data_IF_065397250566
#
_entry.id   IF_065397250566
#
_cell.length_a   1.000
_cell.length_b   1.000
_cell.length_c   1.000
_cell.angle_alpha   90.00
_cell.angle_beta   90.00
_cell.angle_gamma   90.00
#
_symmetry.space_group_name_H-M   'P 1'
#
loop_
_entity.id
_entity.type
_entity.pdbx_description
1 polymer ?
#
# COMPACT_ATOMS: atom_id res chain seq x y z
N UNK A 1 -50.31 26.68 -3.08
CA UNK A 1 -48.82 26.07 -2.45
C UNK A 1 -48.20 24.93 -2.85
N UNK A 2 -48.59 24.62 -4.31
CA UNK A 2 -48.02 23.62 -5.22
C UNK A 2 -47.35 24.12 -6.11
N UNK A 3 -47.39 25.19 -6.18
CA UNK A 3 -45.98 25.93 -7.62
C UNK A 3 -45.02 25.87 -6.27
N UNK A 4 -45.09 26.50 -4.98
CA UNK A 4 -43.84 26.61 -3.83
C UNK A 4 -43.25 24.74 -3.81
N UNK A 5 -43.95 23.66 -3.58
CA UNK A 5 -43.55 22.64 -3.87
C UNK A 5 -42.38 21.82 -5.08
N UNK A 6 -43.02 22.34 -5.83
CA UNK A 6 -42.34 22.09 -7.35
C UNK A 6 -40.96 22.75 -7.96
N UNK A 7 -40.65 23.79 -7.09
CA UNK A 7 -40.02 24.45 -7.51
C UNK A 7 -38.45 23.93 -6.34
N UNK A 8 -39.21 23.78 -5.30
CA UNK A 8 -38.12 23.09 -4.38
C UNK A 8 -37.47 22.08 -4.41
N UNK A 9 -38.41 20.84 -5.46
CA UNK A 9 -38.05 19.39 -5.90
C UNK A 9 -37.00 19.57 -7.47
N UNK A 10 -36.99 20.47 -8.18
CA UNK A 10 -36.17 20.98 -9.03
C UNK A 10 -34.78 21.75 -8.56
N UNK A 11 -34.70 21.53 -7.46
CA UNK A 11 -33.33 22.24 -6.72
C UNK A 11 -32.02 21.19 -6.77
N UNK A 12 -32.94 20.32 -6.33
CA UNK A 12 -32.22 18.99 -5.51
C UNK A 12 -31.52 18.34 -6.42
N UNK A 13 -31.65 17.96 -8.04
CA UNK A 13 -31.41 17.19 -9.27
C UNK A 13 -29.84 17.75 -9.47
N UNK A 14 -29.03 18.45 -8.79
CA UNK A 14 -27.80 18.95 -9.60
C UNK A 14 -26.37 18.88 -8.70
N UNK A 15 -26.64 17.80 -7.89
CA UNK A 15 -25.06 17.17 -6.92
C UNK A 15 -25.44 15.90 -7.98
N UNK A 16 -25.19 16.12 -8.99
CA UNK A 16 -24.59 15.04 -9.95
C UNK A 16 -23.02 15.04 -9.23
N UNK A 17 -22.72 13.49 -8.96
CA UNK A 17 -21.35 12.91 -8.69
C UNK A 17 -20.49 13.67 -10.03
N UNK A 18 -19.76 14.42 -9.54
CA UNK A 18 -18.83 14.28 -10.22
C UNK A 18 -17.66 13.42 -9.74
N UNK A 19 -17.65 11.80 -10.60
CA UNK A 19 -16.73 10.96 -10.42
C UNK A 19 -15.72 11.73 -11.18
N UNK A 20 -14.89 12.01 -10.80
CA UNK A 20 -13.10 12.21 -11.25
C UNK A 20 -12.79 11.25 -11.95
N UNK A 21 -13.23 11.19 -13.44
CA UNK A 21 -12.73 10.99 -14.25
C UNK A 21 -11.29 10.43 -14.55
N UNK A 22 -10.80 9.38 -14.00
CA UNK A 22 -9.32 9.54 -14.26
C UNK A 22 -9.11 8.31 -15.22
N UNK A 23 -9.46 9.06 -16.25
CA UNK A 23 -9.19 7.91 -17.57
C UNK A 23 -7.56 7.75 -17.77
N UNK A 24 -7.08 7.50 -17.05
CA UNK A 24 -6.03 6.67 -17.68
C UNK A 24 -6.49 6.09 -19.26
N UNK A 25 -5.68 6.72 -19.92
CA UNK A 25 -6.08 6.35 -21.62
C UNK A 25 -5.18 5.27 -21.63
N UNK A 26 -6.25 3.82 -22.01
CA UNK A 26 -5.88 2.97 -22.44
C UNK A 26 -4.99 2.79 -23.86
N UNK A 27 -3.62 2.98 -23.57
CA UNK A 27 -2.67 2.74 -24.63
C UNK A 27 -2.87 1.42 -24.98
N UNK A 28 -2.69 0.92 -26.00
CA UNK A 28 -3.08 -0.56 -26.60
C UNK A 28 -1.70 -1.14 -26.50
N UNK A 29 -0.68 -0.63 -26.54
CA UNK A 29 0.48 -0.98 -26.33
C UNK A 29 0.91 -1.90 -24.83
N UNK A 30 2.25 -2.64 -25.02
CA UNK A 30 2.86 -3.40 -23.86
C UNK A 30 3.24 -2.13 -22.94
N UNK A 31 3.37 -2.24 -22.24
CA UNK A 31 4.50 -2.03 -21.05
C UNK A 31 5.97 -1.73 -21.33
N UNK A 32 6.51 -0.82 -21.60
CA UNK A 32 8.34 -0.82 -22.18
C UNK A 32 8.93 -1.18 -20.93
N UNK A 33 8.09 -1.14 -19.78
CA UNK A 33 9.27 -2.09 -18.45
C UNK A 33 8.87 -3.55 -19.13
N UNK A 34 7.78 -4.59 -19.51
CA UNK A 34 7.76 -5.47 -19.80
C UNK A 34 8.03 -5.82 -21.25
N UNK A 35 8.52 -4.91 -22.51
CA UNK A 35 8.99 -5.17 -23.48
C UNK A 35 10.50 -5.47 -23.20
N UNK A 36 11.13 -6.63 -22.90
CA UNK A 36 11.96 -7.02 -23.24
C UNK A 36 12.13 -7.92 -24.41
N UNK A 37 13.13 -7.62 -25.36
CA UNK A 37 13.45 -8.82 -26.20
C UNK A 37 13.51 -10.39 -25.57
N UNK A 38 13.16 -11.09 -26.64
CA UNK A 38 12.71 -12.44 -26.29
C UNK A 38 14.34 -12.85 -26.51
N UNK A 39 15.04 -13.11 -25.21
CA UNK A 39 16.61 -13.58 -24.80
C UNK A 39 16.93 -12.90 -23.29
N UNK A 40 17.00 -12.52 -22.98
CA UNK A 40 17.30 -11.46 -21.34
C UNK A 40 16.22 -10.73 -20.85
N UNK A 41 15.56 -10.91 -19.82
CA UNK A 41 14.75 -10.02 -18.67
C UNK A 41 15.98 -9.14 -18.47
N UNK A 42 16.98 -8.48 -18.93
CA UNK A 42 17.69 -7.53 -18.78
C UNK A 42 17.55 -6.26 -17.85
N UNK A 43 16.98 -6.97 -16.75
CA UNK A 43 16.75 -5.79 -14.94
C UNK A 43 17.95 -5.08 -14.68
N UNK A 44 18.58 -5.08 -15.81
CA UNK A 44 20.15 -4.20 -15.53
C UNK A 44 20.31 -3.11 -15.71
N UNK A 45 19.73 -1.79 -16.13
CA UNK A 45 19.58 -0.47 -16.44
C UNK A 45 19.19 0.60 -15.74
N UNK A 46 18.25 0.12 -14.69
CA UNK A 46 17.64 1.20 -13.74
C UNK A 46 18.09 0.73 -12.34
N UNK A 47 19.39 1.28 -12.10
CA UNK A 47 19.68 1.49 -10.67
C UNK A 47 19.87 0.22 -9.80
N UNK A 48 20.97 0.24 -9.32
CA UNK A 48 20.98 -1.27 -7.98
C UNK A 48 20.30 -0.40 -6.82
N UNK A 49 18.85 -0.84 -6.69
CA UNK A 49 18.63 -0.27 -5.03
C UNK A 49 17.27 -1.34 -5.31
N UNK A 50 17.37 -2.64 -4.70
CA UNK A 50 16.40 -3.43 -4.40
C UNK A 50 15.83 -3.62 -5.58
N UNK A 51 15.05 -5.63 -6.12
CA UNK A 51 14.25 -5.77 -6.79
C UNK A 51 12.98 -5.25 -6.64
N UNK A 52 13.03 -4.29 -6.94
CA UNK A 52 11.60 -3.51 -7.45
C UNK A 52 10.78 -4.62 -7.62
N UNK A 53 9.61 -4.54 -7.07
CA UNK A 53 8.15 -5.76 -7.69
C UNK A 53 7.77 -5.17 -8.95
N UNK A 54 6.97 -5.95 -9.70
CA UNK A 54 6.98 -5.63 -11.24
C UNK A 54 5.82 -5.01 -10.94
N UNK A 55 4.98 -4.77 -9.78
CA UNK A 55 3.85 -3.35 -10.12
C UNK A 55 4.50 -2.27 -9.73
N UNK A 56 5.14 -1.91 -8.98
CA UNK A 56 6.21 -0.93 -8.81
C UNK A 56 6.78 -0.51 -9.98
N UNK A 57 7.26 -1.64 -10.87
CA UNK A 57 8.17 -0.72 -11.84
C UNK A 57 7.29 -0.50 -13.17
N UNK A 58 5.76 -0.94 -13.30
CA UNK A 58 4.80 -0.68 -14.27
C UNK A 58 4.22 1.18 -13.54
N UNK A 59 3.90 0.85 -12.28
CA UNK A 59 3.86 2.21 -11.72
C UNK A 59 4.45 3.74 -11.49
N UNK A 60 5.99 3.03 -11.85
CA UNK A 60 6.94 4.06 -12.26
C UNK A 60 6.90 4.37 -13.61
N UNK A 61 7.06 3.92 -14.56
CA UNK A 61 6.67 4.04 -16.08
C UNK A 61 5.28 4.98 -15.99
N UNK A 62 4.54 4.14 -15.45
CA UNK A 62 2.96 5.67 -15.37
C UNK A 62 3.18 6.86 -14.73
N UNK A 63 3.93 6.59 -13.41
CA UNK A 63 4.62 8.09 -12.87
C UNK A 63 5.09 8.94 -13.81
N UNK A 64 6.05 8.57 -14.39
CA UNK A 64 7.01 9.09 -15.82
C UNK A 64 6.18 9.54 -16.89
N UNK A 65 5.29 9.13 -17.30
CA UNK A 65 4.13 9.73 -18.47
C UNK A 65 3.21 10.32 -17.73
N UNK A 66 2.88 10.67 -16.50
CA UNK A 66 1.40 11.36 -15.92
C UNK A 66 2.02 12.48 -15.28
N UNK A 67 2.29 13.97 -15.57
CA UNK A 67 2.91 15.01 -14.34
C UNK A 67 2.05 14.99 -13.51
N UNK A 68 0.31 14.94 -13.38
CA UNK A 68 -0.19 14.72 -12.27
C UNK A 68 0.07 13.47 -11.12
N UNK A 69 0.13 12.29 -11.53
CA UNK A 69 0.44 11.41 -10.76
C UNK A 69 1.85 11.66 -10.26
N UNK A 70 2.92 12.15 -10.89
CA UNK A 70 4.17 12.13 -10.35
C UNK A 70 3.82 13.28 -9.41
N UNK A 71 3.37 14.68 -9.69
CA UNK A 71 2.81 15.83 -8.48
C UNK A 71 2.28 15.05 -7.06
N UNK A 72 1.70 13.55 -7.82
CA UNK A 72 1.05 13.20 -6.42
C UNK A 72 1.45 12.01 -5.39
N UNK A 73 2.47 11.41 -6.28
CA UNK A 73 4.04 10.92 -5.23
C UNK A 73 4.82 11.70 -4.49
N UNK A 74 4.98 12.52 -5.85
CA UNK A 74 6.51 13.54 -4.83
C UNK A 74 5.38 14.00 -3.59
N UNK A 75 3.98 14.65 -3.23
CA UNK A 75 3.88 14.93 -2.19
C UNK A 75 3.70 13.93 -1.07
N UNK A 76 3.04 13.02 -1.65
CA UNK A 76 3.10 11.28 -0.43
C UNK A 76 4.45 11.58 0.06
N UNK A 77 5.96 11.78 -1.08
CA UNK A 77 6.88 11.28 -0.23
C UNK A 77 7.01 12.44 0.72
N UNK A 78 6.90 13.68 0.40
CA UNK A 78 7.51 14.73 1.05
C UNK A 78 6.72 15.11 1.98
N UNK A 79 5.55 14.09 2.68
CA UNK A 79 4.96 14.24 4.24
C UNK A 79 5.33 13.25 5.09
N UNK A 80 6.30 12.07 4.53
CA UNK A 80 7.35 11.56 5.51
C UNK A 80 8.31 12.23 5.73
N UNK A 81 8.75 12.89 5.05
CA UNK A 81 9.92 14.44 5.46
C UNK A 81 8.96 15.21 6.76
N UNK A 82 8.31 15.86 6.22
CA UNK A 82 7.64 16.56 7.14
C UNK A 82 7.16 16.05 8.48
N UNK A 83 6.78 14.99 8.17
CA UNK A 83 6.09 14.18 9.86
C UNK A 83 7.28 14.08 10.66
N UNK A 84 8.56 13.23 10.62
CA UNK A 84 9.91 13.75 10.88
C UNK A 84 10.63 14.51 11.88
N UNK A 85 10.13 15.36 10.95
CA UNK A 85 10.64 16.89 12.20
C UNK A 85 9.52 17.40 12.46
N UNK A 86 7.89 17.05 12.21
CA UNK A 86 7.32 17.91 13.21
C UNK A 86 6.63 17.66 14.18
N UNK A 87 6.53 15.61 14.60
CA UNK A 87 6.90 14.88 15.65
C UNK A 87 7.37 15.20 16.39
N UNK A 88 8.95 15.01 16.04
CA UNK A 88 10.30 15.17 17.05
C UNK A 88 10.02 15.65 18.24
N UNK A 89 9.24 16.84 18.44
CA UNK A 89 9.36 17.62 19.79
C UNK A 89 7.95 17.20 20.59
N UNK A 90 7.08 17.05 19.95
CA UNK A 90 5.80 15.91 20.73
C UNK A 90 6.72 14.68 21.26
N UNK A 91 6.94 13.56 20.55
CA UNK A 91 7.77 12.57 20.75
C UNK A 91 8.77 12.62 21.96
N UNK A 92 9.85 13.81 21.86
CA UNK A 92 10.46 13.85 23.40
C UNK A 92 9.61 14.26 24.36
N UNK A 93 8.88 15.29 24.06
CA UNK A 93 7.93 15.73 24.86
C UNK A 93 7.25 14.31 25.67
N UNK A 94 6.69 13.55 25.01
CA UNK A 94 5.75 12.02 25.60
C UNK A 94 6.76 11.28 26.50
N UNK A 95 7.93 11.35 25.89
CA UNK A 95 9.25 10.24 26.18
C UNK A 95 9.59 11.04 27.97
N UNK A 96 10.16 12.25 27.63
CA UNK A 96 10.11 12.57 29.25
C UNK A 96 9.26 12.61 30.19
N UNK A 97 8.06 12.78 29.98
CA UNK A 97 7.19 12.44 31.32
C UNK A 97 7.02 11.16 31.54
N UNK A 98 7.26 10.05 29.93
CA UNK A 98 7.26 8.91 30.91
C UNK A 98 8.12 8.26 31.94
N UNK A 99 9.81 9.14 31.40
CA UNK A 99 11.18 9.25 32.46
C UNK A 99 10.29 9.50 33.82
N UNK A 100 9.44 10.50 33.69
CA UNK A 100 9.31 11.22 35.38
C UNK A 100 8.12 10.43 35.62
N UNK A 101 7.12 9.73 35.45
CA UNK A 101 6.30 8.76 36.00
C UNK A 101 6.51 7.64 36.12
N UNK A 102 8.03 6.90 35.75
CA UNK A 102 8.45 5.71 36.30
C UNK A 102 9.79 6.22 37.11
N UNK A 103 9.86 7.09 37.48
CA UNK A 103 11.17 8.18 38.25
C UNK A 103 10.34 7.91 39.53
N UNK A 104 9.25 8.35 39.66
CA UNK A 104 7.98 9.37 40.60
C UNK A 104 7.99 7.46 41.32
N UNK A 105 7.07 6.35 40.54
CA UNK A 105 6.93 5.08 40.97
C UNK A 105 8.11 4.46 41.47
N UNK A 106 9.03 4.67 41.18
CA UNK A 106 10.73 3.90 41.74
C UNK A 106 10.83 4.74 42.98
N UNK A 107 10.77 6.27 43.04
CA UNK A 107 10.74 6.89 44.29
C UNK A 107 9.86 6.67 45.42
N UNK A 108 8.43 6.34 45.31
CA UNK A 108 7.54 5.60 45.89
C UNK A 108 8.16 4.15 46.49
N UNK A 109 8.38 3.74 45.66
CA UNK A 109 8.55 1.76 46.24
C UNK A 109 9.97 2.27 47.14
N UNK A 110 10.88 2.90 47.15
CA UNK A 110 12.13 3.17 47.89
C UNK A 110 11.43 3.66 49.29
N UNK A 111 10.20 3.96 49.13
CA UNK A 111 10.02 4.82 50.97
C UNK A 111 9.67 3.49 51.94
N UNK A 112 10.07 3.32 52.43
CA UNK A 112 9.93 2.40 53.38
C UNK A 112 9.04 2.23 54.72
N UNK A 113 8.50 3.56 55.15
CA UNK A 113 7.86 3.83 55.87
C UNK A 113 5.93 3.85 54.81
N UNK A 114 5.27 2.92 55.17
CA UNK A 114 4.28 2.64 54.24
C UNK A 114 3.18 3.88 54.94
N UNK A 115 2.87 4.40 56.29
CA UNK A 115 2.43 5.38 55.92
C UNK A 115 2.32 6.54 55.08
N UNK A 116 3.79 6.96 54.89
CA UNK A 116 4.09 7.94 54.47
C UNK A 116 4.23 7.93 52.65
N UNK A 117 4.11 6.13 52.57
CA UNK A 117 4.75 6.04 50.79
C UNK A 117 2.93 6.29 50.47
N UNK A 118 2.02 5.69 51.53
CA UNK A 118 0.43 5.71 50.99
C UNK A 118 -0.20 7.61 51.11
N UNK A 119 0.48 7.97 51.76
CA UNK A 119 -0.03 9.61 51.49
C UNK A 119 0.51 10.63 50.52
N UNK A 120 1.65 9.85 50.25
CA UNK A 120 2.56 10.52 49.02
C UNK A 120 1.54 9.90 47.49
N UNK A 121 0.74 8.84 47.18
CA UNK A 121 0.46 8.31 46.10
C UNK A 121 -0.45 8.72 45.92
N UNK A 122 -1.32 9.42 46.32
CA UNK A 122 -2.79 10.33 46.13
C UNK A 122 -2.23 11.62 45.53
N UNK A 123 -1.09 12.15 45.91
CA UNK A 123 -0.29 12.95 45.24
C UNK A 123 0.44 13.32 43.54
N UNK A 124 1.01 11.80 43.53
CA UNK A 124 1.40 11.18 42.71
C UNK A 124 0.41 10.86 41.39
N UNK A 125 -0.90 10.40 41.84
CA UNK A 125 -1.69 10.05 40.58
C UNK A 125 -2.14 11.71 40.22
N UNK A 126 -3.05 12.05 41.69
CA UNK A 126 -3.50 13.62 40.74
C UNK A 126 -2.31 14.28 39.83
N UNK A 127 -1.10 14.16 40.10
CA UNK A 127 -0.28 14.84 39.35
C UNK A 127 -0.72 14.23 37.70
N UNK A 128 -0.50 13.00 37.95
CA UNK A 128 -0.54 11.84 36.32
C UNK A 128 -1.92 12.70 35.77
N UNK A 129 -3.00 12.38 36.70
CA UNK A 129 -4.33 12.99 36.07
C UNK A 129 -4.59 14.44 35.53
N UNK A 130 -3.50 15.06 36.36
CA UNK A 130 -3.82 16.41 35.76
C UNK A 130 -3.32 16.39 34.41
N UNK A 131 -1.60 15.78 34.35
CA UNK A 131 -1.17 16.12 33.40
C UNK A 131 -1.41 15.37 31.74
N UNK A 132 -2.46 14.12 32.19
CA UNK A 132 -3.11 13.41 30.79
C UNK A 132 -4.41 14.01 30.59
N UNK A 133 -5.20 14.82 31.41
CA UNK A 133 -6.16 16.42 31.02
C UNK A 133 -6.04 17.38 30.51
N UNK A 134 -4.12 17.80 30.79
CA UNK A 134 -3.85 18.52 30.15
C UNK A 134 -3.44 18.59 28.65
N UNK A 135 -3.14 17.35 28.15
CA UNK A 135 -2.70 16.56 27.00
C UNK A 135 -3.12 16.03 25.93
N UNK A 136 -4.82 16.01 26.46
CA UNK A 136 -5.63 14.50 25.86
C UNK A 136 -5.94 15.54 24.59
N UNK A 137 -6.07 17.01 24.16
CA UNK A 137 -5.78 16.99 23.06
C UNK A 137 -4.47 16.97 21.71
N UNK A 138 -3.25 16.92 22.47
CA UNK A 138 -2.01 16.73 21.79
C UNK A 138 -2.06 14.92 21.39
N UNK A 139 -2.59 14.13 22.24
CA UNK A 139 -2.79 12.89 22.55
C UNK A 139 -4.17 12.37 21.44
N UNK A 140 -5.11 13.24 21.42
CA UNK A 140 -6.16 12.89 20.13
C UNK A 140 -5.54 13.46 18.68
N UNK A 141 -4.76 14.15 18.63
CA UNK A 141 -4.14 14.90 17.42
C UNK A 141 -3.41 13.48 16.78
N UNK A 142 -2.21 13.65 17.85
CA UNK A 142 -1.26 12.14 17.32
C UNK A 142 -2.31 10.93 16.81
N UNK A 143 -2.99 10.75 17.83
CA UNK A 143 -3.74 9.57 17.26
C UNK A 143 -4.14 9.23 15.56
N UNK A 144 -5.08 10.84 15.61
CA UNK A 144 -5.53 10.83 14.03
C UNK A 144 -4.26 11.32 12.91
N UNK A 145 -3.02 11.71 13.41
CA UNK A 145 -2.20 11.85 12.01
C UNK A 145 -1.45 10.47 12.31
N UNK A 146 -1.57 9.68 13.07
CA UNK A 146 -1.18 8.18 12.90
C UNK A 146 -2.54 7.42 11.74
N UNK A 147 -3.62 7.59 12.16
CA UNK A 147 -4.84 7.22 11.54
C UNK A 147 -4.74 7.69 9.73
N UNK A 148 -4.26 8.60 9.89
CA UNK A 148 -4.22 9.46 8.39
C UNK A 148 -2.91 8.70 7.85
N UNK A 149 -2.36 8.67 8.32
CA UNK A 149 -1.06 7.91 7.87
C UNK A 149 -1.01 6.34 7.40
N UNK A 150 -1.91 5.78 8.14
CA UNK A 150 -2.42 4.43 7.79
C UNK A 150 -3.52 4.49 6.41
N UNK A 151 -4.06 5.76 6.46
CA UNK A 151 -5.24 5.56 5.17
C UNK A 151 -4.42 5.92 3.81
N UNK A 152 -3.21 7.18 4.21
CA UNK A 152 -2.50 7.28 2.98
C UNK A 152 -1.74 6.07 2.48
N UNK A 153 -1.46 5.48 3.50
CA UNK A 153 -0.63 3.99 2.95
C UNK A 153 -1.43 2.93 2.01
N UNK A 154 -2.72 3.19 2.66
CA UNK A 154 -3.61 1.73 2.03
C UNK A 154 -4.44 3.01 0.48
N UNK A 155 -4.53 4.24 0.41
CA UNK A 155 -4.20 4.89 -0.73
C UNK A 155 -3.57 4.94 -1.81
N UNK A 156 -2.06 4.45 -1.24
CA UNK A 156 -1.31 4.58 -2.14
C UNK A 156 -0.70 2.92 -2.79
N UNK A 157 -1.02 2.17 -1.97
CA UNK A 157 -1.42 0.90 -2.21
C UNK A 157 -2.84 0.80 -3.57
N UNK A 158 -3.59 1.51 -3.12
CA UNK A 158 -4.88 1.21 -4.20
C UNK A 158 -4.79 1.80 -4.93
N UNK A 159 -4.16 3.17 -5.57
CA UNK A 159 -3.55 4.03 -6.21
C UNK A 159 -2.55 3.08 -7.42
N UNK A 160 -1.63 2.67 -6.81
CA UNK A 160 -0.47 1.51 -7.81
C UNK A 160 -1.21 0.42 -8.35
N UNK A 161 -2.21 -0.07 -7.71
CA UNK A 161 -2.88 -1.62 -8.14
C UNK A 161 -3.98 -0.94 -9.41
N UNK A 162 -4.34 0.24 -9.56
CA UNK A 162 -5.40 0.72 -9.94
C UNK A 162 -4.80 1.50 -11.74
N UNK A 163 -3.68 1.96 -11.32
CA UNK A 163 -3.07 2.61 -12.39
C UNK A 163 -2.39 1.63 -13.29
N UNK A 164 -1.79 0.42 -13.13
CA UNK A 164 -1.15 -0.88 -13.27
C UNK A 164 -1.90 -1.14 -14.08
N UNK A 165 -2.96 -1.73 -13.23
CA UNK A 165 -4.19 -3.08 -14.20
C UNK A 165 -4.04 -2.71 -15.35
N UNK A 166 -4.57 -1.49 -16.52
CA UNK A 166 -4.74 -1.30 -17.78
C UNK A 166 -3.24 -1.91 -18.92
N UNK A 167 -2.17 -1.66 -17.88
CA UNK A 167 -0.81 -2.11 -18.33
C UNK A 167 -0.75 -3.34 -18.14
N UNK A 168 -1.48 -3.70 -16.78
CA UNK A 168 -0.95 -5.51 -16.85
C UNK A 168 -1.92 -6.17 -18.06
N UNK A 169 -3.27 -5.84 -18.31
CA UNK A 169 -4.37 -6.44 -19.27
C UNK A 169 -3.54 -6.15 -20.72
N UNK A 170 -2.66 -5.06 -20.83
CA UNK A 170 -2.39 -4.76 -22.16
C UNK A 170 -1.16 -6.04 -21.76
N UNK A 171 0.08 -6.36 -21.13
CA UNK A 171 1.03 -7.25 -21.90
C UNK A 171 0.03 -8.43 -21.50
N UNK A 172 -1.32 -8.69 -20.73
CA UNK A 172 -1.71 -9.84 -20.96
C UNK A 172 -2.62 -10.80 -22.34
N UNK A 173 -2.74 -9.50 -23.01
CA UNK A 173 -3.65 -9.79 -24.31
C UNK A 173 -2.29 -9.45 -25.42
N UNK A 174 -1.74 -8.40 -25.51
CA UNK A 174 -1.02 -8.38 -26.21
C UNK A 174 0.86 -9.57 -26.56
N UNK A 175 1.05 -10.10 -25.48
CA UNK A 175 2.08 -11.29 -25.57
C UNK A 175 1.58 -12.52 -25.29
N UNK A 176 0.07 -12.76 -25.30
CA UNK A 176 -0.42 -13.84 -25.04
C UNK A 176 0.29 -15.25 -26.62
N UNK A 177 0.64 -16.51 -25.67
CA UNK A 177 1.69 -17.11 -26.48
C UNK A 177 0.47 -17.92 -27.75
N UNK A 178 1.16 -18.36 -28.80
CA UNK A 178 -0.17 -18.47 -29.91
C UNK A 178 -0.01 -19.55 -29.70
N UNK A 179 -1.02 -20.36 -29.47
CA UNK A 179 -1.91 -21.59 -29.01
C UNK A 179 -1.10 -22.74 -29.86
N UNK A 180 -0.89 -22.93 -31.39
CA UNK A 180 -0.67 -23.16 -31.92
C UNK A 180 0.77 -23.66 -32.17
N UNK A 181 1.88 -22.85 -31.32
CA UNK A 181 3.33 -23.14 -31.32
C UNK A 181 3.32 -24.67 -29.98
N UNK A 182 2.63 -24.09 -29.23
CA UNK A 182 2.13 -25.11 -27.71
C UNK A 182 1.95 -26.65 -28.14
N UNK A 183 0.69 -26.56 -29.68
CA UNK A 183 0.26 -27.58 -29.61
C UNK A 183 0.92 -28.56 -30.58
N UNK A 184 1.68 -27.66 -31.38
CA UNK A 184 3.28 -28.26 -32.43
C UNK A 184 3.90 -28.89 -31.58
N UNK A 185 4.76 -28.73 -30.66
CA UNK A 185 5.36 -29.08 -29.19
C UNK A 185 5.09 -30.10 -28.87
N UNK A 186 3.59 -30.24 -28.60
CA UNK A 186 2.76 -31.60 -28.05
C UNK A 186 2.84 -32.71 -29.04
N UNK A 187 2.29 -32.16 -30.50
CA UNK A 187 2.13 -33.07 -31.62
C UNK A 187 3.46 -34.15 -31.78
N UNK A 188 4.45 -33.16 -31.34
CA UNK A 188 6.03 -33.86 -31.61
C UNK A 188 6.08 -34.58 -30.10
N UNK A 189 5.98 -34.55 -29.19
CA UNK A 189 5.74 -35.70 -27.94
C UNK A 189 4.87 -36.76 -28.49
N UNK A 190 3.85 -36.59 -28.85
CA UNK A 190 2.90 -37.82 -29.41
C UNK A 190 3.55 -38.43 -30.14
N UNK A 191 4.20 -38.16 -31.27
CA UNK A 191 4.33 -39.41 -32.29
C UNK A 191 5.75 -39.51 -31.63
N UNK A 192 6.27 -38.96 -30.59
CA UNK A 192 7.65 -39.99 -30.43
C UNK A 192 7.10 -41.20 -29.11
N UNK A 193 5.99 -40.77 -28.12
CA UNK A 193 5.88 -41.47 -27.77
C UNK A 193 5.55 -42.70 -28.37
N UNK A 194 3.88 -42.59 -29.66
CA UNK A 194 3.78 -43.39 -30.31
C UNK A 194 5.03 -44.62 -31.07
N UNK A 195 5.99 -43.70 -31.60
CA UNK A 195 6.89 -44.84 -32.04
C UNK A 195 7.56 -45.49 -31.11
N UNK A 196 7.93 -44.88 -29.60
CA UNK A 196 8.40 -46.02 -28.84
C UNK A 196 7.29 -47.09 -28.25
N UNK A 197 6.05 -46.93 -28.39
CA UNK A 197 5.35 -48.23 -28.29
C UNK A 197 5.96 -49.26 -28.76
N UNK A 198 6.17 -49.17 -29.77
CA UNK A 198 6.51 -50.44 -30.57
C UNK A 198 7.55 -51.12 -30.26
N UNK A 199 8.53 -50.86 -29.55
CA UNK A 199 9.59 -51.18 -28.51
C UNK A 199 9.41 -51.46 -27.24
N UNK A 200 8.53 -51.09 -26.23
CA UNK A 200 8.23 -51.33 -24.97
C UNK A 200 7.19 -51.60 -24.94
N UNK A 201 6.32 -52.36 -25.39
CA UNK A 201 5.14 -53.22 -25.70
C UNK A 201 5.53 -54.91 -24.73
N UNK A 202 5.32 -55.23 -24.06
CA UNK A 202 5.40 -56.45 -23.53
C UNK A 202 5.35 -58.06 -24.23
N UNK A 203 5.36 -58.33 -25.06
CA UNK A 203 4.58 -59.05 -25.46
C UNK A 203 3.24 -60.19 -24.61
N UNK A 204 2.14 -60.37 -25.18
CA UNK A 204 1.09 -60.83 -24.32
C UNK A 204 1.45 -62.24 -24.08
N UNK A 205 1.53 -62.66 -23.22
CA UNK A 205 1.61 -64.72 -22.89
C UNK A 205 0.46 -64.86 -23.58
N UNK A 206 0.33 -65.71 -24.31
CA UNK A 206 -0.47 -66.56 -25.29
C UNK A 206 -0.57 -67.61 -23.93
N UNK A 207 -2.07 -67.79 -22.88
CA UNK A 207 -2.11 -68.95 -22.70
C UNK A 207 -2.91 -69.57 -23.47
#
# INVERSE_FOLDING_TARGET
MNKLLLLLLAILSIVSCNKADWQIKDEEETPEVLTVEKGDLNLSSLSKRYDTDIIQKLFDEAVDKDIRLKSIVNRIEKMDELKKDSLKEYHTYVATNQKYWTALDYYLSQINDTTLSQKLRPIVDTLKRNHENNVAGLKSLSSRIQANERTLVDQEIMMKILVTEPMMRNYQRNEMPDIKALESVKQGYDLLIQDMKSYTEWPKQNK
#
